data_IF_075323790568
#
_entry.id   IF_075323790568
#
_cell.length_a   1.000
_cell.length_b   1.000
_cell.length_c   1.000
_cell.angle_alpha   90.00
_cell.angle_beta   90.00
_cell.angle_gamma   90.00
#
_symmetry.space_group_name_H-M   'P 1'
#
loop_
_entity.id
_entity.type
_entity.pdbx_description
1 polymer ?
#
# COMPACT_ATOMS: atom_id res chain seq x y z
N UNK A 1 11.95 0.25 8.67
CA UNK A 1 10.50 -0.67 8.14
C UNK A 1 11.15 -0.98 6.80
N UNK A 2 10.42 -2.23 6.68
CA UNK A 2 10.51 -2.56 5.01
C UNK A 2 8.99 -2.10 4.72
N UNK A 3 9.24 -1.31 3.57
CA UNK A 3 7.72 -0.60 2.62
C UNK A 3 7.43 -1.35 1.82
N UNK A 4 6.11 -2.04 1.90
CA UNK A 4 5.51 -2.15 0.70
C UNK A 4 4.54 -1.17 0.01
N UNK A 5 4.77 -0.58 -0.75
CA UNK A 5 3.48 0.83 -1.80
C UNK A 5 2.13 -0.15 -2.57
N UNK A 6 1.15 0.27 -2.69
CA UNK A 6 -0.12 -0.55 -3.37
C UNK A 6 -0.79 0.59 -3.36
N UNK A 7 -1.80 0.21 -4.56
CA UNK A 7 -2.87 1.42 -5.24
C UNK A 7 -3.60 0.02 -5.54
N UNK A 8 -4.66 0.24 -6.81
CA UNK A 8 -5.71 -0.69 -7.24
C UNK A 8 -4.77 -2.04 -7.71
N UNK A 9 -4.07 -1.56 -8.86
CA UNK A 9 -3.50 -2.57 -9.77
C UNK A 9 -2.26 -2.44 -9.74
N UNK A 10 -1.16 -1.99 -8.65
CA UNK A 10 0.50 -1.49 -9.21
C UNK A 10 0.73 -0.38 -9.26
N UNK A 11 -0.27 -0.09 -10.54
CA UNK A 11 0.61 1.54 -11.24
C UNK A 11 1.17 2.23 -10.78
N UNK A 12 0.42 3.08 -10.07
CA UNK A 12 0.48 3.92 -9.01
C UNK A 12 1.67 4.06 -7.85
N UNK A 13 1.51 2.64 -7.56
CA UNK A 13 2.32 2.32 -6.27
C UNK A 13 4.28 1.93 -6.85
N UNK A 14 4.03 1.51 -7.93
CA UNK A 14 5.33 1.52 -9.01
C UNK A 14 6.35 2.75 -9.57
N UNK A 15 5.32 4.05 -9.43
CA UNK A 15 6.05 5.54 -9.34
C UNK A 15 6.53 5.69 -8.16
N UNK A 16 6.15 5.34 -6.79
CA UNK A 16 6.26 6.05 -5.62
C UNK A 16 7.56 4.76 -4.89
N UNK A 17 7.11 3.28 -5.49
CA UNK A 17 8.62 2.80 -5.29
C UNK A 17 9.70 3.23 -6.19
N UNK A 18 9.57 4.03 -7.04
CA UNK A 18 10.78 4.53 -8.02
C UNK A 18 11.19 5.89 -7.43
N UNK A 19 10.14 6.20 -6.72
CA UNK A 19 10.74 8.12 -5.98
C UNK A 19 11.57 7.34 -4.54
N UNK A 20 10.82 6.03 -3.76
CA UNK A 20 11.62 5.99 -2.98
C UNK A 20 13.18 4.85 -3.02
N UNK A 21 12.87 4.14 -4.29
CA UNK A 21 14.50 3.61 -4.49
C UNK A 21 15.33 5.03 -5.37
N UNK A 22 15.14 5.77 -5.64
CA UNK A 22 15.75 7.67 -5.82
C UNK A 22 16.16 8.58 -4.42
N UNK A 23 15.41 7.87 -3.63
CA UNK A 23 15.40 8.56 -2.21
C UNK A 23 16.84 7.88 -1.26
N UNK A 24 17.50 6.64 -1.51
CA UNK A 24 18.02 5.82 -1.19
C UNK A 24 17.24 4.92 -0.07
N UNK A 25 16.10 4.44 0.06
CA UNK A 25 15.23 3.62 0.59
C UNK A 25 15.68 1.98 0.02
N UNK A 26 16.19 1.59 1.56
CA UNK A 26 17.20 0.46 1.24
C UNK A 26 15.93 -1.16 1.01
N UNK A 27 14.43 -1.41 1.61
CA UNK A 27 13.95 -2.06 2.02
C UNK A 27 12.37 -1.45 1.41
N UNK A 28 11.92 -1.18 -0.07
CA UNK A 28 10.90 -1.02 -0.87
C UNK A 28 10.43 -2.17 -1.57
N UNK A 29 9.21 -2.18 -1.76
CA UNK A 29 8.36 -3.08 -2.49
C UNK A 29 7.74 -2.68 -3.35
N UNK A 30 6.93 -3.16 -4.03
CA UNK A 30 5.30 -3.29 -4.74
C UNK A 30 4.82 -4.33 -4.22
N UNK A 31 3.18 -4.41 -3.68
CA UNK A 31 2.09 -5.36 -3.34
C UNK A 31 1.31 -4.92 -4.67
N UNK A 32 1.95 -5.63 -5.82
CA UNK A 32 0.93 -6.07 -7.14
C UNK A 32 -0.70 -6.10 -7.19
N UNK A 33 -0.68 -6.78 -6.44
CA UNK A 33 -2.44 -7.06 -6.75
C UNK A 33 -3.26 -6.10 -5.99
N UNK A 34 -2.68 -5.37 -5.05
CA UNK A 34 -3.58 -4.38 -4.39
C UNK A 34 -4.76 -4.63 -3.94
N UNK A 35 -5.38 -3.14 -4.01
CA UNK A 35 -6.63 -3.30 -3.72
C UNK A 35 -7.66 -4.25 -4.36
N UNK A 36 -7.49 -4.66 -5.98
CA UNK A 36 -7.97 -5.20 -6.51
C UNK A 36 -7.82 -6.89 -6.43
N UNK A 37 -6.58 -7.43 -6.02
CA UNK A 37 -6.44 -8.45 -5.30
C UNK A 37 -7.26 -8.92 -3.91
N UNK A 38 -6.75 -8.04 -3.14
CA UNK A 38 -7.12 -7.72 -2.04
C UNK A 38 -9.08 -7.96 -1.25
N UNK A 39 -9.36 -6.86 -2.33
CA UNK A 39 -11.13 -7.11 -2.30
C UNK A 39 -11.92 -8.05 -2.86
N UNK A 40 -11.06 -9.14 -3.51
CA UNK A 40 -11.24 -10.00 -4.12
C UNK A 40 -11.93 -11.21 -3.20
N UNK A 41 -11.21 -11.31 -1.88
CA UNK A 41 -11.70 -12.23 -1.12
C UNK A 41 -12.39 -11.07 0.27
N UNK A 42 -13.68 -11.79 -0.06
CA UNK A 42 -14.74 -11.23 0.89
C UNK A 42 -14.05 -11.55 2.81
N UNK A 43 -13.85 -12.27 3.32
CA UNK A 43 -12.96 -12.48 4.16
C UNK A 43 -11.63 -11.78 4.44
N UNK A 44 -11.06 -10.89 3.59
CA UNK A 44 -10.17 -9.77 3.92
C UNK A 44 -10.45 -8.64 4.93
N UNK A 45 -10.20 -7.90 5.75
CA UNK A 45 -10.48 -7.33 6.58
C UNK A 45 -10.41 -6.03 5.57
N UNK A 46 -11.49 -5.47 5.59
CA UNK A 46 -11.66 -3.65 5.17
C UNK A 46 -11.43 -2.81 6.19
N UNK A 47 -11.64 -1.85 5.90
CA UNK A 47 -11.30 -0.74 6.86
C UNK A 47 -11.99 0.87 5.52
N UNK A 48 -13.21 1.42 6.24
CA UNK A 48 -13.81 2.67 5.35
C UNK A 48 -13.57 3.98 6.32
N UNK A 49 -14.67 4.71 5.90
CA UNK A 49 -14.80 6.16 7.01
C UNK A 49 -13.72 6.95 7.02
N UNK A 50 -14.09 8.20 7.64
CA UNK A 50 -12.83 8.97 8.19
C UNK A 50 -11.88 8.65 9.33
N UNK A 51 -10.63 8.93 9.16
CA UNK A 51 -10.10 7.75 10.30
C UNK A 51 -8.29 8.65 10.22
N UNK A 52 -7.92 8.64 11.43
CA UNK A 52 -6.54 9.57 11.19
C UNK A 52 -5.59 8.49 12.11
N UNK A 53 -3.99 9.29 12.00
CA UNK A 53 -3.19 7.98 12.52
C UNK A 53 -3.45 7.95 14.64
N UNK A 54 -3.82 8.66 14.91
CA UNK A 54 -4.29 9.07 16.80
C UNK A 54 -5.52 8.46 17.04
N UNK A 55 -6.16 8.40 15.87
CA UNK A 55 -7.91 7.64 16.41
C UNK A 55 -8.08 6.37 17.01
N UNK A 56 -7.11 5.99 17.61
CA UNK A 56 -6.87 4.70 18.92
C UNK A 56 -7.07 5.13 19.61
N UNK A 57 -7.50 5.80 20.50
CA UNK A 57 -8.32 6.09 21.86
C UNK A 57 -9.45 5.91 21.65
#
# INVERSE_FOLDING_TARGET
QQVSFYCGTGWRASETFMYARAMGWKNVSVYDGGWYEWSSDPKNPVATGERGPDSSK
#
